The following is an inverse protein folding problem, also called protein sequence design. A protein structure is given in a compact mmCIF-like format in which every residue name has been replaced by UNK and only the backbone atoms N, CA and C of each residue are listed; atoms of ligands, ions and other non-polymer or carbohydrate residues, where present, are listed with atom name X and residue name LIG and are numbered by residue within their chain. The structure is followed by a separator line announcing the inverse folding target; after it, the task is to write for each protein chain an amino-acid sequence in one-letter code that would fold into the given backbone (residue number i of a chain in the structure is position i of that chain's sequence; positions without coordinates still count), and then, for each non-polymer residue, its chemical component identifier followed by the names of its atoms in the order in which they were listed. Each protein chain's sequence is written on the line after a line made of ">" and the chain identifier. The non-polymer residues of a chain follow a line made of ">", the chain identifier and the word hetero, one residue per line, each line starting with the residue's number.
data_IF_118033445639
#
_entry.id   IF_118033445639
#
_cell.length_a   1.000
_cell.length_b   1.000
_cell.length_c   1.000
_cell.angle_alpha   90.00
_cell.angle_beta   90.00
_cell.angle_gamma   90.00
#
_symmetry.space_group_name_H-M   'P 1'
#
loop_
_entity.id
_entity.type
_entity.pdbx_description
1 polymer ?
#
# COMPACT_ATOMS: atom_id res chain seq x y z
N UNK A 1 31.76 -30.69 50.99
CA UNK A 1 32.41 -30.09 50.24
C UNK A 1 31.61 -29.37 49.28
N UNK A 2 32.12 -28.04 50.22
CA UNK A 2 31.29 -26.86 48.84
C UNK A 2 32.64 -26.06 48.43
N UNK A 3 32.45 -26.02 47.42
CA UNK A 3 33.38 -24.88 46.15
C UNK A 3 32.67 -23.77 45.96
N UNK A 4 33.19 -22.98 46.30
CA UNK A 4 32.72 -21.28 46.20
C UNK A 4 33.54 -21.08 44.71
N UNK A 5 32.61 -20.56 43.85
CA UNK A 5 33.13 -19.85 42.50
C UNK A 5 32.96 -18.19 42.47
N UNK A 6 33.70 -17.36 42.83
CA UNK A 6 34.34 -16.42 42.71
C UNK A 6 34.59 -15.73 41.29
N UNK A 7 33.42 -15.46 40.67
CA UNK A 7 33.30 -14.40 39.49
C UNK A 7 34.33 -13.36 39.45
N UNK A 8 35.40 -12.99 39.00
CA UNK A 8 35.76 -11.78 38.75
C UNK A 8 35.13 -10.44 37.33
N UNK A 9 34.94 -9.47 37.94
CA UNK A 9 34.23 -8.22 37.00
C UNK A 9 35.78 -7.63 36.29
N UNK A 10 36.09 -7.60 35.04
CA UNK A 10 36.64 -7.27 34.21
C UNK A 10 35.52 -6.10 33.26
N UNK A 11 35.99 -4.63 33.94
CA UNK A 11 36.07 -3.48 33.65
C UNK A 11 36.72 -3.32 32.29
N UNK A 12 36.14 -2.78 30.74
CA UNK A 12 36.68 -2.34 29.73
C UNK A 12 37.39 -1.04 29.66
N UNK A 13 38.07 -1.03 29.75
CA UNK A 13 39.24 0.48 29.15
C UNK A 13 38.47 1.30 28.58
N UNK A 14 38.17 2.79 28.88
CA UNK A 14 37.73 4.09 28.06
C UNK A 14 39.07 4.43 26.84
N UNK A 15 38.61 4.55 25.73
CA UNK A 15 39.45 4.81 25.03
C UNK A 15 38.90 6.24 24.92
N UNK A 16 39.98 6.99 24.42
CA UNK A 16 40.05 8.61 24.92
C UNK A 16 39.62 8.64 22.64
N UNK A 17 39.01 9.10 22.72
CA UNK A 17 38.45 10.01 21.28
C UNK A 17 39.46 11.55 21.60
N UNK A 18 40.03 11.78 20.84
CA UNK A 18 40.48 13.36 20.56
C UNK A 18 39.16 14.17 19.89
N UNK A 19 39.31 15.77 20.54
CA UNK A 19 38.76 16.57 19.71
C UNK A 19 39.49 16.73 18.41
N UNK A 20 38.94 17.11 17.47
CA UNK A 20 39.40 17.84 15.90
C UNK A 20 39.01 18.77 16.31
N UNK A 21 39.19 20.18 16.74
CA UNK A 21 38.95 21.32 16.34
C UNK A 21 39.46 21.53 14.58
N UNK A 22 38.42 22.02 14.05
CA UNK A 22 38.49 22.86 12.75
C UNK A 22 38.16 24.39 12.42
N UNK A 23 38.93 25.13 12.32
CA UNK A 23 39.20 26.79 12.61
C UNK A 23 38.20 27.22 11.27
N UNK A 24 37.15 28.06 11.36
CA UNK A 24 37.20 29.36 10.20
C UNK A 24 37.64 29.52 8.76
N UNK A 25 36.66 29.47 8.48
CA UNK A 25 36.95 30.60 7.40
C UNK A 25 37.08 30.39 5.95
N UNK A 26 35.39 30.61 4.92
CA UNK A 26 36.26 31.40 3.95
C UNK A 26 34.77 31.86 3.40
N UNK A 27 34.29 33.39 3.70
CA UNK A 27 33.48 33.75 3.18
C UNK A 27 33.12 34.51 1.58
N UNK A 28 32.72 33.98 0.75
CA UNK A 28 32.86 34.22 -0.65
C UNK A 28 31.00 35.05 -1.14
N UNK A 29 31.30 36.72 -1.00
CA UNK A 29 30.22 37.43 -1.71
C UNK A 29 30.59 37.07 -2.85
N UNK A 30 29.49 36.33 -3.85
CA UNK A 30 29.13 36.79 -4.75
C UNK A 30 28.09 37.51 -5.08
N UNK A 31 28.44 38.48 -5.75
CA UNK A 31 27.42 39.73 -6.77
C UNK A 31 26.72 39.45 -7.16
N UNK A 32 25.93 40.29 -7.18
CA UNK A 32 24.44 40.70 -8.25
C UNK A 32 25.43 40.79 -9.04
N UNK A 33 24.52 40.39 -10.18
CA UNK A 33 24.52 40.73 -11.74
C UNK A 33 23.53 40.98 -12.85
N UNK A 34 22.60 42.01 -12.41
CA UNK A 34 21.85 42.17 -13.29
C UNK A 34 22.62 42.83 -14.77
N UNK A 35 22.22 41.64 -16.22
CA UNK A 35 22.37 42.56 -17.31
C UNK A 35 22.00 41.55 -18.42
N UNK A 36 20.96 42.01 -19.35
CA UNK A 36 20.70 42.04 -20.91
C UNK A 36 19.88 40.95 -21.07
N UNK A 37 18.72 40.75 -21.59
CA UNK A 37 18.34 41.06 -23.20
C UNK A 37 19.29 40.01 -23.80
N UNK A 38 18.74 39.05 -24.84
CA UNK A 38 19.07 38.51 -25.57
C UNK A 38 18.03 38.41 -26.60
N UNK A 39 18.10 38.68 -27.92
CA UNK A 39 17.11 39.07 -28.84
C UNK A 39 17.48 37.28 -29.20
N UNK A 40 15.96 36.84 -29.84
CA UNK A 40 15.81 36.35 -31.20
C UNK A 40 16.47 36.12 -32.18
N UNK A 41 16.98 35.33 -32.26
CA UNK A 41 17.25 34.97 -33.98
C UNK A 41 18.16 33.88 -34.07
N UNK A 42 18.16 32.31 -34.59
CA UNK A 42 18.70 32.12 -35.40
C UNK A 42 19.11 30.29 -35.50
N UNK A 43 18.94 29.60 -36.96
CA UNK A 43 19.60 28.89 -36.89
C UNK A 43 19.55 27.72 -36.47
N UNK A 44 18.33 26.56 -37.38
CA UNK A 44 18.33 24.88 -37.20
C UNK A 44 20.25 24.68 -37.72
N UNK A 45 20.58 23.92 -37.01
CA UNK A 45 21.81 22.97 -37.75
C UNK A 45 20.98 21.51 -37.52
N UNK A 46 21.22 20.89 -38.40
CA UNK A 46 21.03 19.40 -38.86
C UNK A 46 22.30 18.56 -38.08
N UNK A 47 21.46 17.86 -36.81
CA UNK A 47 21.78 16.62 -35.96
C UNK A 47 22.36 15.54 -36.84
N UNK A 48 23.28 15.45 -37.46
CA UNK A 48 23.60 14.26 -38.41
C UNK A 48 23.28 12.91 -37.90
N UNK A 49 22.80 11.87 -37.82
CA UNK A 49 22.84 10.65 -37.35
C UNK A 49 24.16 10.40 -37.52
N UNK A 50 24.76 9.33 -36.74
CA UNK A 50 25.91 8.18 -36.21
C UNK A 50 25.57 6.99 -36.79
N UNK A 51 26.26 6.93 -38.34
CA UNK A 51 26.16 5.91 -39.21
C UNK A 51 27.15 5.15 -38.84
N UNK A 52 26.94 3.86 -38.18
CA UNK A 52 27.26 2.62 -38.02
C UNK A 52 26.42 1.57 -37.49
N UNK A 53 26.14 0.69 -38.21
CA UNK A 53 25.25 -0.44 -37.56
C UNK A 53 26.45 -1.71 -37.91
N UNK A 54 26.89 -2.14 -36.42
CA UNK A 54 27.49 -3.37 -36.39
C UNK A 54 27.94 -3.84 -34.90
N UNK A 55 27.55 -5.16 -34.73
CA UNK A 55 27.03 -6.33 -34.94
C UNK A 55 26.92 -7.11 -33.79
N UNK A 56 26.62 -8.78 -33.94
CA UNK A 56 26.69 -9.79 -32.47
C UNK A 56 25.39 -9.58 -31.81
N UNK A 57 24.29 -9.93 -31.99
CA UNK A 57 24.37 -11.30 -30.90
C UNK A 57 22.86 -11.89 -31.75
N UNK A 58 22.62 -12.63 -32.50
CA UNK A 58 21.66 -13.37 -33.19
C UNK A 58 22.26 -14.59 -32.32
N UNK A 59 21.19 -14.94 -31.33
CA UNK A 59 21.75 -16.61 -30.75
C UNK A 59 20.39 -16.97 -30.93
N UNK A 60 20.54 -17.10 -32.76
CA UNK A 60 20.07 -19.00 -33.12
C UNK A 60 19.91 -20.16 -31.70
N UNK A 61 18.64 -19.92 -31.40
CA UNK A 61 18.13 -21.53 -30.36
C UNK A 61 17.16 -22.02 -31.72
N UNK A 62 17.45 -22.83 -32.41
CA UNK A 62 17.16 -23.85 -32.92
C UNK A 62 16.81 -24.96 -32.18
N UNK A 63 15.53 -24.72 -30.97
CA UNK A 63 15.57 -26.56 -30.69
C UNK A 63 13.96 -26.87 -31.30
N UNK A 64 14.88 -27.63 -32.06
CA UNK A 64 13.66 -28.32 -32.73
C UNK A 64 13.24 -29.78 -31.92
N UNK A 65 11.46 -29.92 -31.46
CA UNK A 65 11.09 -31.02 -31.46
C UNK A 65 10.70 -31.47 -30.20
N UNK A 66 9.73 -31.53 -29.43
CA UNK A 66 8.54 -32.62 -30.09
C UNK A 66 7.34 -31.87 -28.95
N UNK A 67 6.03 -31.59 -29.87
CA UNK A 67 5.19 -31.45 -29.12
C UNK A 67 4.25 -33.14 -28.87
N UNK A 68 4.29 -32.89 -27.52
CA UNK A 68 3.29 -34.34 -27.25
C UNK A 68 2.00 -34.57 -28.04
N UNK A 69 1.80 -35.60 -28.47
CA UNK A 69 0.48 -35.65 -28.87
C UNK A 69 -0.81 -35.22 -28.33
N UNK A 70 -1.51 -34.23 -28.62
CA UNK A 70 -2.72 -34.31 -28.43
C UNK A 70 -4.00 -35.46 -28.22
N UNK A 71 -3.88 -36.05 -26.75
CA UNK A 71 -4.82 -37.23 -26.61
C UNK A 71 -6.29 -36.55 -26.65
N UNK A 72 -7.23 -37.30 -27.95
CA UNK A 72 -8.41 -36.84 -27.86
C UNK A 72 -9.05 -37.11 -26.72
N UNK A 73 -9.36 -36.09 -25.94
CA UNK A 73 -10.30 -36.39 -24.82
C UNK A 73 -11.54 -36.95 -25.13
N UNK A 74 -12.48 -37.53 -24.75
CA UNK A 74 -13.79 -38.20 -25.04
C UNK A 74 -14.24 -37.36 -24.18
N UNK A 75 -15.19 -36.82 -24.55
CA UNK A 75 -16.32 -36.06 -24.17
C UNK A 75 -16.91 -36.75 -22.62
N UNK A 76 -16.46 -36.76 -21.64
CA UNK A 76 -17.43 -37.52 -20.45
C UNK A 76 -18.94 -36.72 -20.74
N UNK A 77 -19.77 -37.95 -20.96
CA UNK A 77 -21.41 -37.19 -20.83
C UNK A 77 -21.81 -37.05 -19.77
N UNK A 78 -22.20 -35.78 -19.44
CA UNK A 78 -22.78 -35.52 -18.08
C UNK A 78 -24.18 -35.37 -17.92
N UNK A 79 -24.74 -37.08 -17.73
CA UNK A 79 -26.62 -37.13 -17.46
C UNK A 79 -26.51 -35.63 -16.85
N UNK A 80 -27.38 -34.05 -17.50
CA UNK A 80 -27.90 -33.17 -17.09
C UNK A 80 -29.55 -33.36 -16.73
N UNK A 81 -29.34 -34.04 -16.17
CA UNK A 81 -31.00 -34.69 -15.40
C UNK A 81 -31.30 -34.13 -13.94
N UNK A 82 -30.10 -33.19 -13.82
CA UNK A 82 -31.03 -32.62 -12.75
C UNK A 82 -30.51 -30.98 -12.64
N UNK A 83 -32.12 -30.21 -13.15
CA UNK A 83 -32.47 -29.37 -13.45
C UNK A 83 -32.16 -28.03 -11.80
N UNK A 84 -31.07 -28.36 -11.43
CA UNK A 84 -31.24 -27.03 -10.56
C UNK A 84 -31.59 -25.56 -10.83
N UNK A 85 -32.57 -25.08 -10.63
CA UNK A 85 -32.76 -23.72 -10.79
C UNK A 85 -32.11 -23.01 -9.76
N UNK A 86 -31.12 -22.20 -10.46
CA UNK A 86 -30.67 -20.92 -9.68
C UNK A 86 -30.93 -19.92 -10.13
N UNK A 87 -32.33 -19.50 -10.18
CA UNK A 87 -33.15 -18.21 -10.25
C UNK A 87 -32.98 -17.44 -8.55
N UNK A 88 -32.97 -16.41 -8.46
CA UNK A 88 -33.11 -15.79 -7.01
C UNK A 88 -32.10 -15.85 -5.96
N UNK A 89 -30.70 -15.55 -5.86
CA UNK A 89 -29.76 -14.92 -4.98
C UNK A 89 -28.75 -13.46 -5.28
N UNK A 90 -30.25 -12.54 -4.68
CA UNK A 90 -29.50 -11.21 -5.06
C UNK A 90 -28.57 -10.62 -3.73
N UNK A 91 -27.37 -10.65 -3.71
CA UNK A 91 -26.29 -10.42 -2.72
C UNK A 91 -26.71 -9.45 -1.38
N UNK A 92 -27.44 -9.48 -0.70
CA UNK A 92 -27.32 -8.40 0.36
C UNK A 92 -26.37 -7.67 0.41
N UNK A 93 -25.96 -6.35 0.19
CA UNK A 93 -24.55 -5.24 0.71
C UNK A 93 -24.18 -5.75 2.15
N UNK A 94 -23.59 -6.18 2.81
CA UNK A 94 -23.41 -6.41 3.80
C UNK A 94 -22.58 -5.20 3.73
N UNK A 95 -22.36 -4.09 5.01
CA UNK A 95 -21.46 -2.92 5.64
C UNK A 95 -20.60 -3.46 6.63
N UNK A 96 -19.55 -3.21 6.24
CA UNK A 96 -18.50 -3.79 7.51
C UNK A 96 -17.81 -2.27 8.63
N UNK A 97 -19.09 -3.09 9.50
CA UNK A 97 -18.80 -2.09 10.65
C UNK A 97 -18.90 -3.21 12.52
N UNK A 98 -17.65 -3.86 12.43
CA UNK A 98 -17.53 -4.69 14.02
C UNK A 98 -17.04 -5.80 13.42
N UNK A 99 -15.87 -6.29 13.47
CA UNK A 99 -15.39 -7.74 14.01
C UNK A 99 -14.54 -7.53 14.71
N UNK A 100 -15.14 -7.83 15.90
CA UNK A 100 -14.57 -7.98 17.30
C UNK A 100 -15.46 -9.52 17.61
N UNK A 101 -14.21 -10.53 17.20
CA UNK A 101 -13.87 -12.07 17.79
C UNK A 101 -15.47 -12.79 17.82
N UNK A 102 -16.88 -12.39 17.49
CA UNK A 102 -17.63 -12.82 17.42
C UNK A 102 -17.99 -14.31 16.71
N UNK A 103 -17.68 -15.47 17.17
CA UNK A 103 -18.51 -17.02 16.05
C UNK A 103 -19.99 -16.27 14.75
N UNK A 104 -19.71 -16.25 14.33
CA UNK A 104 -20.30 -16.31 13.29
C UNK A 104 -21.24 -17.16 13.14
N UNK A 105 -22.50 -16.42 13.85
CA UNK A 105 -23.58 -17.08 13.93
C UNK A 105 -24.12 -17.56 12.71
N UNK A 106 -23.73 -18.55 12.39
CA UNK A 106 -25.06 -18.69 11.04
C UNK A 106 -26.47 -18.73 11.19
N UNK A 107 -27.29 -17.80 10.87
CA UNK A 107 -28.52 -17.71 10.62
C UNK A 107 -29.15 -19.00 10.34
N UNK A 108 -28.88 -19.86 11.08
CA UNK A 108 -29.60 -21.38 10.79
C UNK A 108 -31.24 -20.87 9.89
N UNK A 109 -31.43 -21.06 8.55
CA UNK A 109 -32.69 -20.91 7.95
C UNK A 109 -33.92 -22.31 8.65
N UNK A 110 -34.28 -21.83 9.56
CA UNK A 110 -35.09 -23.36 10.54
C UNK A 110 -36.07 -22.94 9.69
N UNK A 111 -36.48 -23.90 8.53
CA UNK A 111 -37.50 -24.67 7.80
C UNK A 111 -37.65 -26.17 7.97
N UNK A 112 -36.59 -27.03 7.85
CA UNK A 112 -36.34 -28.49 7.69
C UNK A 112 -35.71 -28.98 9.76
N UNK A 113 -36.73 -29.02 10.45
CA UNK A 113 -36.80 -30.23 11.41
C UNK A 113 -36.02 -31.50 10.94
N UNK A 114 -34.78 -31.16 10.53
CA UNK A 114 -34.05 -33.05 10.23
C UNK A 114 -33.82 -33.59 11.40
N UNK A 115 -33.80 -34.64 11.33
CA UNK A 115 -33.52 -35.63 12.34
C UNK A 115 -32.01 -35.47 12.80
N UNK A 116 -32.13 -35.10 14.09
CA UNK A 116 -30.21 -34.81 14.39
C UNK A 116 -29.74 -35.86 14.33
N UNK A 117 -29.54 -37.21 14.14
CA UNK A 117 -29.16 -38.46 13.65
C UNK A 117 -28.62 -38.54 11.90
N UNK A 118 -29.59 -37.96 11.20
CA UNK A 118 -28.97 -38.35 9.72
C UNK A 118 -28.08 -37.03 9.87
N UNK A 119 -28.08 -35.87 10.28
CA UNK A 119 -27.36 -34.49 10.13
C UNK A 119 -26.13 -34.89 10.50
N UNK A 120 -25.89 -35.43 11.75
CA UNK A 120 -24.10 -36.24 12.03
C UNK A 120 -23.56 -37.30 10.76
N UNK A 121 -24.22 -38.27 10.14
CA UNK A 121 -24.13 -39.17 9.30
C UNK A 121 -23.71 -38.43 7.80
N UNK A 122 -24.49 -37.15 7.62
CA UNK A 122 -24.15 -36.32 6.36
C UNK A 122 -22.89 -36.04 6.40
N UNK A 123 -22.58 -35.10 7.74
CA UNK A 123 -20.80 -34.46 8.26
C UNK A 123 -20.33 -35.32 7.80
N UNK A 124 -20.14 -36.67 8.54
CA UNK A 124 -19.40 -37.69 8.38
C UNK A 124 -18.88 -38.09 6.83
N UNK A 125 -19.74 -38.19 6.68
CA UNK A 125 -19.83 -38.35 4.84
C UNK A 125 -18.93 -37.41 3.46
N UNK A 126 -19.04 -36.42 4.29
CA UNK A 126 -18.88 -34.92 3.85
C UNK A 126 -17.44 -34.94 4.04
N UNK A 127 -16.88 -35.16 5.44
CA UNK A 127 -15.62 -34.46 6.28
C UNK A 127 -14.84 -35.71 5.19
N UNK A 128 -15.20 -36.70 5.20
CA UNK A 128 -14.62 -38.21 4.42
C UNK A 128 -14.24 -37.98 2.75
N UNK A 129 -15.48 -37.21 2.33
CA UNK A 129 -15.27 -36.68 0.97
C UNK A 129 -14.10 -35.86 1.25
N UNK A 130 -14.25 -34.73 1.81
CA UNK A 130 -13.30 -33.63 1.46
C UNK A 130 -11.51 -34.27 1.94
N UNK A 131 -11.40 -35.29 2.83
CA UNK A 131 -10.22 -35.66 3.38
C UNK A 131 -9.54 -36.75 2.24
N UNK A 132 -10.44 -37.02 1.79
CA UNK A 132 -10.32 -38.01 0.04
C UNK A 132 -9.25 -37.08 -0.88
N UNK A 133 -10.51 -36.08 -1.05
CA UNK A 133 -10.21 -35.16 -2.23
C UNK A 133 -8.82 -34.15 -1.67
N UNK A 134 -8.55 -33.43 -0.58
CA UNK A 134 -7.35 -32.70 -0.33
C UNK A 134 -6.15 -33.82 -0.47
N UNK A 135 -6.24 -35.46 0.14
CA UNK A 135 -5.56 -35.96 -0.60
C UNK A 135 -4.81 -36.36 -2.01
N UNK A 136 -5.70 -36.75 -2.70
CA UNK A 136 -6.16 -36.98 -4.29
C UNK A 136 -5.30 -35.21 -5.19
N UNK A 137 -5.96 -34.11 -4.64
CA UNK A 137 -5.25 -32.97 -4.97
C UNK A 137 -3.93 -32.20 -4.87
N UNK A 138 -3.96 -32.17 -3.53
CA UNK A 138 -2.96 -31.52 -2.82
C UNK A 138 -1.51 -31.96 -2.77
N UNK A 139 -1.80 -33.50 -2.89
CA UNK A 139 -0.28 -34.57 -2.35
C UNK A 139 0.64 -34.62 -3.96
N UNK A 140 1.27 -33.82 -4.20
CA UNK A 140 1.88 -34.69 -5.71
C UNK A 140 2.60 -35.14 -5.58
N UNK A 141 3.10 -36.65 -6.10
CA UNK A 141 4.33 -37.44 -5.68
C UNK A 141 5.96 -36.31 -6.11
N UNK A 142 5.81 -35.89 -7.37
CA UNK A 142 6.31 -34.75 -7.80
C UNK A 142 7.18 -33.99 -6.82
N UNK A 143 6.09 -33.24 -5.85
CA UNK A 143 6.68 -32.35 -5.36
C UNK A 143 6.99 -32.64 -3.73
N UNK A 144 7.73 -33.26 -3.18
CA UNK A 144 8.12 -33.29 -2.29
C UNK A 144 7.77 -32.45 -0.67
N UNK A 145 7.78 -31.06 -1.37
CA UNK A 145 6.87 -29.77 -0.49
C UNK A 145 5.69 -30.13 -0.01
N UNK A 146 5.15 -30.62 -1.02
CA UNK A 146 3.00 -30.72 -0.72
C UNK A 146 3.03 -32.12 0.19
N UNK A 147 4.22 -32.88 0.68
CA UNK A 147 3.89 -34.06 1.29
C UNK A 147 4.07 -33.77 2.79
N UNK A 148 4.28 -32.53 3.09
CA UNK A 148 4.05 -32.21 4.72
C UNK A 148 3.02 -31.06 4.97
N UNK A 149 2.20 -30.97 3.77
CA UNK A 149 1.03 -29.65 3.35
C UNK A 149 -0.55 -30.81 4.31
N UNK A 150 -0.56 -31.99 3.66
CA UNK A 150 -1.51 -32.90 4.05
C UNK A 150 -1.34 -34.39 4.57
N UNK A 151 -1.65 -34.69 5.84
CA UNK A 151 -1.46 -35.36 6.55
C UNK A 151 -2.02 -36.75 5.81
N UNK A 152 -1.09 -38.70 6.21
CA UNK A 152 -1.68 -39.41 5.02
C UNK A 152 -3.16 -40.07 5.54
N UNK A 153 -4.37 -39.21 6.67
CA UNK A 153 -5.01 -39.87 6.94
C UNK A 153 -6.28 -38.60 6.26
N UNK A 154 -5.34 -37.92 5.60
CA UNK A 154 -6.49 -36.01 4.43
C UNK A 154 -6.34 -35.27 5.65
N UNK A 155 -6.29 -35.25 6.78
CA UNK A 155 -6.33 -33.96 7.76
C UNK A 155 -5.32 -32.81 7.24
N UNK A 156 -5.77 -31.67 7.77
CA UNK A 156 -4.85 -30.56 7.07
C UNK A 156 -3.75 -30.12 8.33
N UNK A 157 -2.05 -30.10 7.74
CA UNK A 157 -1.07 -29.82 9.01
C UNK A 157 -0.94 -28.66 9.22
N UNK A 158 -1.83 -28.32 9.97
CA UNK A 158 -1.94 -26.53 10.37
C UNK A 158 -0.40 -26.07 10.71
N UNK A 159 0.40 -26.95 11.48
CA UNK A 159 1.55 -26.33 11.54
C UNK A 159 2.41 -26.03 10.34
N UNK A 160 1.94 -26.52 9.07
CA UNK A 160 2.48 -26.11 7.78
C UNK A 160 2.23 -24.57 7.57
N UNK A 161 0.86 -24.31 7.77
CA UNK A 161 0.29 -23.36 7.52
C UNK A 161 0.56 -21.79 8.19
N UNK A 162 0.94 -22.25 9.45
CA UNK A 162 1.31 -21.13 10.46
C UNK A 162 2.57 -20.61 9.89
N UNK A 163 2.90 -19.32 9.86
CA UNK A 163 4.31 -18.84 9.66
C UNK A 163 5.29 -19.23 10.94
N UNK A 164 6.42 -19.91 10.12
CA UNK A 164 7.22 -20.45 11.15
C UNK A 164 7.63 -19.85 12.19
N UNK A 165 7.84 -20.11 13.54
CA UNK A 165 7.76 -19.34 14.60
C UNK A 165 9.11 -18.74 14.68
N UNK A 166 9.99 -19.05 13.71
CA UNK A 166 11.34 -18.42 13.57
C UNK A 166 11.14 -17.63 11.94
N UNK A 167 10.92 -17.85 11.10
CA UNK A 167 10.52 -16.77 10.15
C UNK A 167 10.12 -15.53 10.25
N UNK A 168 9.25 -15.29 11.59
CA UNK A 168 8.64 -13.98 12.16
C UNK A 168 10.28 -13.85 13.05
N UNK A 169 11.20 -14.34 12.90
CA UNK A 169 12.66 -13.46 13.50
C UNK A 169 13.15 -13.29 12.39
N UNK A 170 13.23 -14.17 10.84
CA UNK A 170 13.93 -13.19 10.00
C UNK A 170 13.48 -12.05 9.40
N UNK A 171 11.92 -11.94 10.10
CA UNK A 171 11.03 -10.97 9.59
C UNK A 171 11.71 -9.88 11.06
N UNK A 172 12.41 -10.40 12.11
CA UNK A 172 13.09 -9.60 13.06
C UNK A 172 14.51 -8.89 12.61
N UNK A 173 14.87 -8.35 11.42
CA UNK A 173 15.23 -7.48 11.27
C UNK A 173 14.49 -6.11 11.89
N UNK A 174 13.85 -6.18 13.12
CA UNK A 174 12.84 -5.33 13.72
C UNK A 174 11.66 -4.65 12.38
N UNK A 175 11.00 -5.43 12.24
CA UNK A 175 9.74 -4.86 11.73
C UNK A 175 9.40 -3.06 12.20
N UNK A 176 9.85 -2.18 12.04
CA UNK A 176 9.93 -1.27 12.71
C UNK A 176 8.67 -0.35 12.59
N UNK A 177 8.53 -0.11 13.98
CA UNK A 177 7.14 0.19 14.10
C UNK A 177 6.67 1.54 13.67
N UNK A 178 5.88 2.14 12.78
CA UNK A 178 5.44 3.23 12.97
C UNK A 178 5.10 4.39 14.44
N UNK A 179 6.37 4.87 14.88
CA UNK A 179 5.99 5.80 15.98
C UNK A 179 5.54 7.42 15.53
N UNK A 180 5.10 7.87 16.91
CA UNK A 180 4.81 9.00 16.59
C UNK A 180 5.99 10.46 16.35
N UNK A 181 7.02 9.44 16.96
CA UNK A 181 8.49 10.41 16.18
C UNK A 181 9.10 10.72 15.33
N UNK A 182 8.71 9.43 14.63
CA UNK A 182 8.35 9.48 12.67
C UNK A 182 7.47 9.95 12.07
N UNK A 183 6.17 10.04 12.75
CA UNK A 183 5.16 11.12 11.92
C UNK A 183 5.73 12.16 11.87
N UNK A 184 5.93 12.34 13.03
CA UNK A 184 6.99 14.03 13.05
C UNK A 184 7.83 14.97 12.09
N UNK A 185 8.62 13.60 11.88
CA UNK A 185 9.62 13.86 10.62
C UNK A 185 9.09 14.04 9.77
N UNK A 186 8.25 12.85 9.28
CA UNK A 186 7.85 13.03 7.94
C UNK A 186 6.79 14.48 7.48
N UNK A 187 6.22 14.86 8.88
CA UNK A 187 5.66 16.17 8.58
C UNK A 187 6.49 17.43 8.29
N UNK A 188 7.61 17.47 8.97
CA UNK A 188 8.55 18.02 8.56
C UNK A 188 9.17 17.76 7.59
N UNK A 189 9.82 16.51 6.95
CA UNK A 189 10.27 16.75 5.64
C UNK A 189 9.17 17.00 4.42
N UNK A 190 7.88 16.76 4.33
CA UNK A 190 6.44 17.01 3.47
C UNK A 190 6.57 18.75 3.44
N UNK A 191 6.82 19.54 4.75
CA UNK A 191 6.77 21.13 5.40
C UNK A 191 7.95 21.60 4.52
N UNK A 192 9.34 20.87 4.14
CA UNK A 192 10.43 20.97 3.71
C UNK A 192 10.72 20.71 2.13
N UNK A 193 10.51 19.78 2.08
CA UNK A 193 11.02 19.04 0.61
C UNK A 193 9.42 19.33 -0.15
N UNK A 194 8.00 19.17 0.81
CA UNK A 194 6.99 18.82 -0.43
C UNK A 194 6.73 17.27 -0.46
N UNK A 195 5.55 17.06 -0.96
CA UNK A 195 4.96 15.46 -1.41
C UNK A 195 5.72 15.06 -2.79
N UNK A 196 5.96 14.37 -3.12
CA UNK A 196 6.53 14.45 -4.25
C UNK A 196 8.36 13.79 -4.50
N UNK A 197 8.91 14.21 -3.22
CA UNK A 197 10.14 14.43 -2.85
C UNK A 197 10.80 12.89 -1.98
N UNK A 198 10.27 12.23 -1.64
CA UNK A 198 10.22 10.86 -0.56
C UNK A 198 11.40 10.53 -0.58
N UNK A 199 12.35 10.91 -1.75
CA UNK A 199 13.64 9.93 -1.54
C UNK A 199 14.59 11.44 -0.81
N UNK A 200 14.40 12.42 -0.66
CA UNK A 200 15.20 13.21 0.02
C UNK A 200 14.84 13.11 1.52
N UNK A 201 13.49 13.04 1.86
CA UNK A 201 12.68 13.07 3.06
C UNK A 201 13.35 12.05 3.59
N UNK A 202 13.43 10.45 2.98
CA UNK A 202 14.34 9.07 3.51
C UNK A 202 15.73 9.19 3.59
N UNK A 203 16.04 10.28 3.19
CA UNK A 203 17.78 10.18 3.01
C UNK A 203 18.31 11.24 4.32
N UNK A 204 17.61 12.07 4.23
CA UNK A 204 17.70 13.02 5.16
C UNK A 204 17.29 13.12 6.86
N UNK A 205 15.70 12.47 6.93
CA UNK A 205 15.30 12.39 8.00
C UNK A 205 14.88 11.05 8.37
N UNK A 206 14.50 10.52 7.70
CA UNK A 206 13.44 8.95 7.99
C UNK A 206 14.73 7.63 6.88
N UNK A 207 16.49 7.62 7.05
CA UNK A 207 17.02 6.89 6.37
C UNK A 207 16.71 5.10 6.87
N UNK A 208 15.82 4.83 7.74
CA UNK A 208 15.51 3.17 7.45
C UNK A 208 14.33 2.73 7.00
N UNK A 209 13.60 4.07 6.82
CA UNK A 209 12.03 4.02 5.48
C UNK A 209 12.42 4.44 4.29
N UNK A 210 11.86 3.44 3.09
CA UNK A 210 11.99 3.09 1.95
C UNK A 210 10.94 4.59 1.46
N UNK A 211 11.43 5.09 0.54
CA UNK A 211 10.66 6.31 -0.40
C UNK A 211 8.97 5.98 -0.46
N UNK A 212 8.74 4.25 -1.02
CA UNK A 212 7.76 3.58 -1.27
C UNK A 212 6.90 3.59 0.18
N UNK A 213 7.17 3.15 1.35
CA UNK A 213 6.35 3.41 2.63
C UNK A 213 6.13 4.50 3.08
N UNK A 214 7.25 5.53 2.82
CA UNK A 214 7.17 7.13 3.21
C UNK A 214 5.79 7.31 1.99
N UNK A 215 5.59 6.70 1.20
CA UNK A 215 4.17 7.40 0.07
C UNK A 215 3.28 6.96 0.58
N UNK A 216 3.21 5.73 1.15
CA UNK A 216 2.09 5.12 1.82
C UNK A 216 1.96 6.16 2.96
N UNK A 217 2.45 6.10 4.24
CA UNK A 217 2.30 6.78 5.36
C UNK A 217 1.44 8.19 4.64
N UNK A 218 2.14 9.12 3.88
CA UNK A 218 1.75 10.14 3.15
C UNK A 218 -0.06 10.11 2.67
N UNK A 219 -0.16 9.09 2.28
CA UNK A 219 -1.10 8.83 1.03
C UNK A 219 -1.88 8.66 2.95
N UNK A 220 -2.00 7.99 3.86
CA UNK A 220 -2.93 7.99 4.98
C UNK A 220 -3.11 9.27 5.95
N UNK A 221 -1.84 9.73 6.11
CA UNK A 221 -1.82 10.84 6.65
C UNK A 221 -2.45 12.10 6.20
N UNK A 222 -2.77 12.21 4.58
CA UNK A 222 -3.32 12.90 3.95
C UNK A 222 -4.77 12.39 3.98
N UNK A 223 -5.40 11.40 4.05
CA UNK A 223 -6.30 10.78 3.60
C UNK A 223 -6.42 10.51 2.17
N UNK A 224 -5.69 10.38 1.23
CA UNK A 224 -5.92 10.36 -0.09
C UNK A 224 -4.99 9.39 -0.41
N UNK A 225 -5.23 8.37 -1.22
CA UNK A 225 -4.53 7.38 -2.55
C UNK A 225 -3.64 7.72 -3.68
N UNK A 226 -4.24 8.91 -3.84
CA UNK A 226 -3.60 9.57 -5.21
C UNK A 226 -2.39 11.04 -5.16
N UNK A 227 -1.41 10.95 -4.53
CA UNK A 227 -0.93 12.02 -4.19
C UNK A 227 -0.32 12.84 -5.48
N UNK A 228 -0.63 12.38 -6.32
CA UNK A 228 -0.55 13.48 -7.44
C UNK A 228 -0.68 14.48 -7.87
N UNK A 229 -1.75 14.87 -7.36
CA UNK A 229 -2.47 16.24 -6.94
C UNK A 229 -1.84 17.39 -6.24
N UNK A 230 -0.70 16.75 -5.45
CA UNK A 230 -0.14 17.05 -4.31
C UNK A 230 0.95 17.44 -4.67
N UNK A 231 2.02 17.28 -6.15
CA UNK A 231 3.10 17.30 -6.18
C UNK A 231 3.50 18.44 -5.92
N UNK A 232 4.91 18.35 -5.20
CA UNK A 232 5.85 19.74 -4.50
C UNK A 232 4.52 20.23 -3.50
N UNK A 233 3.70 19.87 -3.18
CA UNK A 233 2.51 20.47 -2.07
C UNK A 233 3.34 20.90 -0.88
N UNK A 234 3.50 21.69 -0.15
CA UNK A 234 4.32 22.11 1.35
C UNK A 234 3.39 22.43 1.89
N UNK A 235 2.84 22.03 3.34
CA UNK A 235 2.41 21.94 4.48
C UNK A 235 2.81 21.64 5.82
N UNK A 236 2.35 22.32 6.94
CA UNK A 236 2.43 22.34 8.24
C UNK A 236 1.15 21.38 8.77
N UNK A 237 1.52 20.70 9.89
CA UNK A 237 0.49 19.32 10.43
C UNK A 237 -1.09 19.71 10.39
N UNK A 238 -1.23 21.56 10.75
CA UNK A 238 -2.62 22.27 10.43
C UNK A 238 -3.22 21.85 8.99
N UNK A 239 -2.18 22.06 8.14
CA UNK A 239 -2.75 22.24 6.66
C UNK A 239 -3.43 20.52 6.37
N UNK A 240 -2.21 20.20 6.58
CA UNK A 240 -2.22 18.18 6.70
C UNK A 240 -3.44 18.16 7.33
N UNK A 241 -3.69 18.26 8.28
CA UNK A 241 -5.02 17.83 9.12
C UNK A 241 -6.29 18.66 8.29
N UNK A 242 -6.47 19.58 8.21
CA UNK A 242 -7.43 20.23 7.09
C UNK A 242 -8.34 19.65 5.53
N UNK A 243 -6.73 19.11 4.98
CA UNK A 243 -7.01 17.84 3.84
C UNK A 243 -7.36 16.98 4.55
N UNK A 244 -6.69 16.53 5.32
CA UNK A 244 -7.36 15.00 5.99
C UNK A 244 -8.98 15.37 6.28
N UNK A 245 -9.42 15.91 6.58
CA UNK A 245 -10.71 16.48 7.52
C UNK A 245 -11.78 16.30 6.05
N UNK A 246 -10.86 17.34 5.43
CA UNK A 246 -12.04 17.55 3.68
C UNK A 246 -12.16 16.40 2.76
N UNK A 247 -10.92 15.54 2.67
CA UNK A 247 -10.79 14.17 2.02
C UNK A 247 -11.53 13.41 2.54
N UNK A 248 -12.10 13.56 3.99
CA UNK A 248 -12.85 12.48 5.00
C UNK A 248 -13.93 12.42 4.03
N UNK A 249 -14.45 13.87 4.72
CA UNK A 249 -16.08 14.80 4.06
C UNK A 249 -16.03 14.25 2.67
N UNK A 250 -15.46 14.27 1.50
CA UNK A 250 -15.90 13.90 0.57
C UNK A 250 -15.95 12.43 0.18
N UNK A 251 -15.09 11.87 1.12
CA UNK A 251 -15.08 10.02 0.49
C UNK A 251 -16.25 9.65 1.19
N UNK A 252 -16.64 9.79 2.35
CA UNK A 252 -17.67 9.34 3.28
C UNK A 252 -19.03 9.97 2.90
N UNK A 253 -18.97 11.15 2.05
CA UNK A 253 -20.40 11.69 1.17
C UNK A 253 -20.75 10.88 -0.13
N UNK A 254 -19.28 10.48 -1.18
CA UNK A 254 -19.24 9.55 -2.08
C UNK A 254 -19.35 8.08 -1.70
N UNK A 255 -19.24 7.65 -0.59
CA UNK A 255 -18.85 5.97 -0.09
C UNK A 255 -17.11 5.83 -0.66
N UNK A 256 -16.54 6.73 -0.86
CA UNK A 256 -15.09 6.43 -1.29
C UNK A 256 -13.97 6.46 -0.58
N UNK A 257 -14.83 6.41 0.66
CA UNK A 257 -13.53 6.43 1.79
C UNK A 257 -13.28 5.10 2.54
N UNK A 258 -12.06 4.56 2.06
CA UNK A 258 -11.96 3.01 2.14
C UNK A 258 -10.29 2.67 2.83
N UNK A 259 -10.43 2.15 4.14
CA UNK A 259 -8.66 2.04 4.96
C UNK A 259 -8.90 3.50 4.84
N UNK A 260 -9.17 4.52 5.51
CA UNK A 260 -8.81 5.98 6.13
C UNK A 260 -8.09 6.61 4.89
N UNK A 261 -8.96 6.55 3.36
CA UNK A 261 -8.34 7.20 2.40
C UNK A 261 -9.04 6.97 1.25
N UNK A 262 -9.07 8.57 0.51
CA UNK A 262 -10.07 8.37 -0.40
C UNK A 262 -9.87 8.08 -1.26
N UNK A 263 -10.66 7.25 -2.46
CA UNK A 263 -10.06 6.30 -3.31
C UNK A 263 -10.62 7.07 -4.38
N UNK A 264 -10.25 6.93 -5.59
CA UNK A 264 -11.20 6.67 -6.83
C UNK A 264 -12.15 6.19 -7.16
N UNK A 265 -13.16 6.97 -7.82
CA UNK A 265 -14.53 6.51 -8.27
C UNK A 265 -14.29 6.13 -9.56
N UNK A 266 -14.79 5.04 -10.49
CA UNK A 266 -14.78 4.67 -12.07
C UNK A 266 -15.94 5.92 -12.25
N UNK A 267 -16.92 6.23 -12.06
CA UNK A 267 -17.98 7.43 -12.50
C UNK A 267 -17.11 8.80 -12.61
N UNK A 268 -16.42 9.10 -11.77
CA UNK A 268 -15.66 10.57 -11.29
C UNK A 268 -16.15 11.30 -10.81
N UNK A 269 -17.48 10.76 -9.65
CA UNK A 269 -18.07 11.65 -8.59
C UNK A 269 -17.19 12.45 -7.86
N UNK A 270 -16.17 11.77 -7.40
CA UNK A 270 -15.16 12.44 -6.24
C UNK A 270 -14.24 13.58 -6.74
N UNK A 271 -13.78 13.50 -8.89
CA UNK A 271 -13.51 14.67 -9.30
C UNK A 271 -14.14 15.86 -9.29
N UNK A 272 -15.16 15.19 -9.52
CA UNK A 272 -16.61 16.73 -9.78
C UNK A 272 -16.62 17.16 -8.21
N UNK A 273 -17.25 16.64 -6.92
CA UNK A 273 -16.94 17.02 -6.05
C UNK A 273 -15.74 18.12 -5.66
N UNK A 274 -14.43 17.38 -5.77
CA UNK A 274 -13.14 18.52 -5.65
C UNK A 274 -13.43 19.38 -6.29
N UNK A 275 -13.81 19.65 -7.49
CA UNK A 275 -14.05 21.09 -8.49
C UNK A 275 -14.79 21.52 -7.65
N UNK A 276 -15.76 21.08 -7.39
CA UNK A 276 -16.85 21.96 -7.00
C UNK A 276 -16.77 22.80 -5.55
N UNK A 277 -15.88 22.26 -4.70
CA UNK A 277 -15.58 22.78 -3.23
C UNK A 277 -14.50 23.78 -3.67
N UNK A 278 -13.44 23.49 -4.74
CA UNK A 278 -12.66 24.13 -4.78
C UNK A 278 -13.29 26.12 -5.67
N UNK A 279 -14.19 25.77 -6.36
CA UNK A 279 -14.95 26.54 -7.17
C UNK A 279 -15.88 27.82 -5.89
N UNK A 280 -16.49 27.11 -5.26
CA UNK A 280 -16.62 27.20 -3.78
C UNK A 280 -15.47 27.90 -2.90
N UNK A 281 -14.94 27.47 -2.55
CA UNK A 281 -13.30 28.12 -2.02
C UNK A 281 -13.20 29.77 -2.94
N UNK A 282 -13.30 29.40 -4.08
CA UNK A 282 -12.24 31.00 -4.56
C UNK A 282 -13.93 32.19 -4.71
N UNK A 283 -14.69 31.46 -4.78
CA UNK A 283 -15.79 32.18 -4.75
C UNK A 283 -16.38 33.12 -3.55
N UNK A 284 -15.91 32.02 -2.81
CA UNK A 284 -16.28 32.85 -1.28
C UNK A 284 -15.43 33.28 -1.00
N UNK A 285 -13.42 33.49 -1.36
CA UNK A 285 -12.74 34.67 -1.40
C UNK A 285 -12.81 35.59 -2.15
N UNK A 286 -13.35 35.50 -3.05
CA UNK A 286 -13.86 36.49 -4.26
C UNK A 286 -14.75 37.79 -2.90
N UNK A 287 -15.67 36.89 -2.99
CA UNK A 287 -16.72 37.91 -1.78
C UNK A 287 -16.41 38.61 -1.14
N UNK A 288 -16.06 38.16 -0.01
CA UNK A 288 -14.82 38.93 0.71
C UNK A 288 -14.40 40.33 0.55
N UNK A 289 -13.82 39.95 -0.75
CA UNK A 289 -13.16 40.97 -1.18
C UNK A 289 -13.75 42.48 -1.42
N UNK A 290 -15.20 42.53 -1.51
CA UNK A 290 -16.33 43.26 -1.96
C UNK A 290 -17.04 43.80 -0.67
N UNK A 291 -16.98 42.90 0.30
CA UNK A 291 -17.74 43.95 1.34
C UNK A 291 -16.23 44.82 2.04
N UNK A 292 -15.37 44.62 2.23
CA UNK A 292 -14.03 45.51 2.68
C UNK A 292 -13.92 46.37 2.19
N UNK A 293 -14.60 46.86 0.58
CA UNK A 293 -13.51 47.85 -0.08
C UNK A 293 -15.15 48.83 0.37
N UNK A 294 -16.83 48.57 0.45
CA UNK A 294 -17.63 49.28 0.32
C UNK A 294 -18.10 49.63 1.99
N UNK A 295 -16.76 49.61 2.75
CA UNK A 295 -16.56 49.98 4.51
C UNK A 295 -15.41 51.07 4.33
N UNK A 296 -14.45 50.95 3.25
CA UNK A 296 -13.21 51.92 3.31
C UNK A 296 -13.67 52.93 2.59
N UNK A 297 -14.50 53.02 1.15
CA UNK A 297 -15.26 53.87 0.92
C UNK A 297 -16.17 54.90 1.51
N UNK A 298 -16.86 54.11 2.55
CA UNK A 298 -17.60 54.57 3.94
C UNK A 298 -17.23 55.72 4.85
N UNK A 299 -15.50 55.18 5.07
CA UNK A 299 -14.84 55.67 5.98
C UNK A 299 -14.28 57.69 5.47
N UNK A 300 -14.32 57.37 3.79
CA UNK A 300 -13.71 58.26 3.15
C UNK A 300 -14.42 59.64 2.74
N UNK A 301 -15.89 59.31 3.13
CA UNK A 301 -17.16 60.27 2.91
C UNK A 301 -17.36 60.99 3.97
N UNK A 302 -17.02 60.79 5.39
CA UNK A 302 -17.49 61.22 6.93
C UNK A 302 -16.77 62.00 7.52
#
# INVERSE_FOLDING_TARGET
>A
MTETIDSATSKPKSDLYVHASLDAGTSQHLHVGDNNKFSDDAVITDCSLPSSPSQYFTCLVEMTQETPAIIPHEPMQIDNNDEFSITEFAPAILTPEQTDGNLVQYKKNTGDTENPVIAEDKYKVKQEWVKRMRVKFCVQPEFEITKNMIHPDGTLNQAYFRPTQGAILSQSNGQRKWTEKERSLLIQGIAKYGIGHFREISDNLLPGWGAQDLRVKTMRLMGRQNLQLYKDWKGNEDAIRKEYEKNKEIGVKTGMWKAGTLVYDDDGLVVKMIKELEKKKRNKSLAVRDDDKEEEEREEET
#
